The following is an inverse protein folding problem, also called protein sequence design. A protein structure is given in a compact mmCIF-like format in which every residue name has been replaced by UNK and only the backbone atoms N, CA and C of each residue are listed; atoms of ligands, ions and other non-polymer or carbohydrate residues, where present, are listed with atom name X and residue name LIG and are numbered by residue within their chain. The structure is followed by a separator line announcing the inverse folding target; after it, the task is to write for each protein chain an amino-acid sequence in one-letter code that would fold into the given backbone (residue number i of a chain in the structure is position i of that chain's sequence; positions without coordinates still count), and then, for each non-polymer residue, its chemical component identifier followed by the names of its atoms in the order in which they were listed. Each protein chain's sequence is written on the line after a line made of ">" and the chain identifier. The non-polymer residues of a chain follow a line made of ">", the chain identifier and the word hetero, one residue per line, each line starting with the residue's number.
data_IF_089528711132
#
_entry.id   IF_089528711132
#
_cell.length_a   1.000
_cell.length_b   1.000
_cell.length_c   1.000
_cell.angle_alpha   90.00
_cell.angle_beta   90.00
_cell.angle_gamma   90.00
#
_symmetry.space_group_name_H-M   'P 1'
#
loop_
_entity.id
_entity.type
_entity.pdbx_description
1 polymer ?
#
# COMPACT_ATOMS: atom_id res chain seq x y z
N UNK A 1 -20.06 27.73 -46.69
CA UNK A 1 -19.18 26.66 -45.33
C UNK A 1 -19.09 27.92 -44.41
N UNK A 2 -19.88 27.24 -43.10
CA UNK A 2 -19.49 28.20 -41.98
C UNK A 2 -19.10 26.75 -40.63
N UNK A 3 -18.19 26.79 -40.18
CA UNK A 3 -17.78 25.26 -38.90
C UNK A 3 -18.20 26.15 -37.33
N UNK A 4 -19.38 25.98 -36.96
CA UNK A 4 -20.16 25.67 -36.18
C UNK A 4 -19.03 25.50 -34.58
N UNK A 5 -17.85 26.25 -34.03
CA UNK A 5 -17.63 25.77 -32.77
C UNK A 5 -18.37 25.46 -32.03
N UNK A 6 -18.06 23.93 -31.15
CA UNK A 6 -18.58 23.66 -29.63
C UNK A 6 -18.00 24.56 -28.75
N UNK A 7 -19.28 25.09 -27.90
CA UNK A 7 -18.63 25.89 -26.31
C UNK A 7 -18.91 24.60 -25.39
N UNK A 8 -17.53 24.60 -24.35
CA UNK A 8 -17.36 23.51 -24.18
C UNK A 8 -18.00 24.63 -22.72
N UNK A 9 -19.30 23.97 -21.60
CA UNK A 9 -19.31 25.02 -20.77
C UNK A 9 -18.53 24.95 -19.88
N UNK A 10 -18.18 25.85 -18.63
CA UNK A 10 -17.42 25.99 -17.65
C UNK A 10 -18.09 25.42 -16.57
N UNK A 11 -17.05 24.46 -15.72
CA UNK A 11 -17.08 23.55 -14.60
C UNK A 11 -17.40 24.58 -13.48
N UNK A 12 -18.41 24.64 -13.08
CA UNK A 12 -18.91 25.74 -12.15
C UNK A 12 -17.72 24.87 -10.30
N UNK A 13 -16.96 25.58 -10.37
CA UNK A 13 -15.88 24.86 -9.16
C UNK A 13 -16.63 25.25 -7.54
N UNK A 14 -17.41 24.77 -7.24
CA UNK A 14 -17.92 25.17 -6.23
C UNK A 14 -16.89 26.13 -5.03
N UNK A 15 -17.51 27.02 -4.43
CA UNK A 15 -16.95 27.91 -3.48
C UNK A 15 -16.43 27.62 -2.39
N UNK A 16 -15.13 27.81 -1.70
CA UNK A 16 -14.96 27.38 -0.79
C UNK A 16 -15.87 27.29 0.79
N UNK A 17 -17.13 28.65 0.97
CA UNK A 17 -17.93 28.07 1.53
C UNK A 17 -19.13 26.66 1.43
N UNK A 18 -19.08 26.16 -0.25
CA UNK A 18 -20.29 25.09 -0.24
C UNK A 18 -18.90 23.85 -0.02
N UNK A 19 -17.54 24.02 -0.10
CA UNK A 19 -16.67 23.14 0.43
C UNK A 19 -16.51 22.36 2.00
N UNK A 20 -16.93 23.97 2.65
CA UNK A 20 -17.12 23.52 4.16
C UNK A 20 -17.76 23.40 4.63
N UNK A 21 -19.05 23.46 3.76
CA UNK A 21 -20.54 23.31 4.41
C UNK A 21 -20.59 21.51 4.05
N UNK A 22 -20.15 21.39 3.18
CA UNK A 22 -20.20 20.10 2.62
C UNK A 22 -19.22 18.90 3.66
N UNK A 23 -17.90 19.50 4.23
CA UNK A 23 -17.19 18.74 5.40
C UNK A 23 -18.64 18.99 6.38
N UNK A 24 -18.92 20.30 6.90
CA UNK A 24 -19.63 19.86 8.15
C UNK A 24 -21.04 19.22 7.92
N UNK A 25 -21.72 18.65 6.85
CA UNK A 25 -22.49 17.76 6.72
C UNK A 25 -21.69 16.39 6.70
N UNK A 26 -20.49 16.06 6.27
CA UNK A 26 -20.20 14.94 6.75
C UNK A 26 -19.71 14.57 7.59
N UNK A 27 -19.02 15.53 8.39
CA UNK A 27 -19.00 15.55 10.05
C UNK A 27 -20.08 14.94 10.73
N UNK A 28 -21.37 15.95 10.35
CA UNK A 28 -22.31 15.69 11.29
C UNK A 28 -23.40 14.19 10.85
N UNK A 29 -23.09 13.58 9.49
CA UNK A 29 -23.35 12.09 9.36
C UNK A 29 -22.27 11.44 9.78
N UNK A 30 -21.11 11.25 10.06
CA UNK A 30 -20.41 10.48 10.88
C UNK A 30 -20.56 10.20 12.36
N UNK A 31 -20.91 11.24 12.91
CA UNK A 31 -21.38 11.88 14.47
C UNK A 31 -22.72 10.77 14.63
N UNK A 32 -23.69 11.30 13.37
CA UNK A 32 -24.60 10.64 13.73
C UNK A 32 -24.42 9.54 13.41
N UNK A 33 -23.65 8.67 12.80
CA UNK A 33 -23.65 7.16 12.72
C UNK A 33 -22.48 6.44 13.74
N UNK A 34 -21.90 7.16 14.39
CA UNK A 34 -21.13 6.75 15.71
C UNK A 34 -22.35 6.75 16.74
N UNK A 35 -22.91 7.86 16.74
CA UNK A 35 -24.20 7.48 17.79
C UNK A 35 -25.14 6.15 17.72
N UNK A 36 -25.64 6.13 16.87
CA UNK A 36 -26.65 4.97 16.20
C UNK A 36 -25.31 3.68 16.45
N UNK A 37 -24.58 3.60 16.24
CA UNK A 37 -23.63 2.10 16.67
C UNK A 37 -22.99 2.12 18.12
N UNK A 38 -22.40 3.18 18.72
CA UNK A 38 -22.12 3.27 19.95
C UNK A 38 -22.73 2.16 21.27
N UNK A 39 -22.50 1.34 21.29
CA UNK A 39 -23.04 0.56 22.62
C UNK A 39 -22.02 0.91 24.12
N UNK A 40 -23.51 1.79 24.77
CA UNK A 40 -22.95 1.87 25.93
C UNK A 40 -22.70 0.92 26.89
N UNK A 41 -21.85 1.27 27.93
CA UNK A 41 -21.63 0.50 28.60
C UNK A 41 -21.94 -0.28 29.97
N UNK A 42 -23.32 0.49 30.56
CA UNK A 42 -23.91 0.69 31.43
C UNK A 42 -25.58 -0.18 31.13
N UNK A 43 -26.01 -0.76 32.08
CA UNK A 43 -27.34 -1.30 31.60
C UNK A 43 -28.14 -0.18 30.97
N UNK A 44 -28.69 -0.43 30.25
CA UNK A 44 -29.72 0.71 29.54
C UNK A 44 -30.68 -0.53 29.62
N UNK A 45 -32.23 0.79 29.97
CA UNK A 45 -33.09 0.62 30.26
C UNK A 45 -34.44 -0.01 28.82
N UNK A 46 -34.95 -1.19 29.08
CA UNK A 46 -36.02 -1.70 27.96
C UNK A 46 -36.12 -0.86 27.20
N UNK A 47 -36.57 0.65 27.71
CA UNK A 47 -37.06 1.34 26.51
C UNK A 47 -36.05 2.06 25.98
N UNK A 48 -34.99 2.59 25.64
CA UNK A 48 -33.36 2.95 25.24
C UNK A 48 -32.95 1.63 24.79
N UNK A 49 -32.90 0.85 25.01
CA UNK A 49 -32.39 -0.54 23.86
C UNK A 49 -33.90 -0.62 22.92
N UNK A 50 -35.06 -0.53 22.92
CA UNK A 50 -35.86 -0.26 21.64
C UNK A 50 -36.01 0.27 21.08
N UNK A 51 -35.70 2.23 21.43
CA UNK A 51 -35.85 2.70 20.86
C UNK A 51 -33.96 2.98 19.37
N UNK A 52 -32.71 2.56 20.02
CA UNK A 52 -31.81 2.48 19.53
C UNK A 52 -31.77 1.25 18.47
N UNK A 53 -32.56 0.26 18.77
CA UNK A 53 -33.18 -0.82 17.94
C UNK A 53 -33.88 -0.60 16.51
N UNK A 54 -34.76 0.31 17.21
CA UNK A 54 -36.09 1.53 16.13
C UNK A 54 -35.26 1.73 15.12
N UNK A 55 -33.98 2.98 15.70
CA UNK A 55 -33.00 3.79 15.01
C UNK A 55 -32.12 3.12 14.02
N UNK A 56 -31.40 2.19 14.88
CA UNK A 56 -30.60 0.92 13.38
C UNK A 56 -31.73 0.65 12.82
N UNK A 57 -32.96 -0.12 13.05
CA UNK A 57 -33.48 -0.73 11.55
C UNK A 57 -34.18 0.15 10.61
N UNK A 58 -34.52 1.54 11.03
CA UNK A 58 -34.80 2.37 10.39
C UNK A 58 -33.73 3.46 9.26
N UNK A 59 -32.48 3.44 9.92
CA UNK A 59 -30.83 3.63 8.82
C UNK A 59 -30.95 2.31 8.11
N UNK A 60 -31.22 1.45 8.26
CA UNK A 60 -31.06 0.12 8.21
C UNK A 60 -32.13 -0.17 6.26
N UNK A 61 -33.13 0.43 6.66
CA UNK A 61 -34.73 0.63 5.20
C UNK A 61 -34.13 1.57 4.59
N UNK A 62 -33.80 2.62 5.34
CA UNK A 62 -33.45 4.16 4.48
C UNK A 62 -32.18 3.76 3.53
N UNK A 63 -30.97 2.87 3.97
CA UNK A 63 -29.53 2.37 2.85
C UNK A 63 -30.46 1.28 2.22
N UNK A 64 -31.32 0.26 2.25
CA UNK A 64 -31.86 -0.60 1.38
C UNK A 64 -32.56 0.07 0.54
N UNK A 65 -33.16 1.15 0.76
CA UNK A 65 -33.83 2.41 -0.05
C UNK A 65 -32.87 2.80 -1.20
N UNK A 66 -32.25 3.09 -0.66
CA UNK A 66 -31.21 3.87 -1.66
C UNK A 66 -30.59 3.11 -2.26
N UNK A 67 -30.47 1.97 -1.77
CA UNK A 67 -29.45 0.78 -2.82
C UNK A 67 -30.57 0.32 -3.84
N UNK A 68 -31.11 0.37 -4.03
CA UNK A 68 -32.58 -0.11 -4.66
C UNK A 68 -32.83 1.30 -6.01
N UNK A 69 -32.79 2.78 -5.51
CA UNK A 69 -32.98 3.27 -6.48
C UNK A 69 -31.65 3.66 -7.57
N UNK A 70 -30.38 3.31 -6.55
CA UNK A 70 -29.62 3.11 -7.78
C UNK A 70 -29.25 1.99 -8.28
N UNK A 71 -29.87 0.51 -8.03
CA UNK A 71 -30.19 -0.30 -8.97
C UNK A 71 -31.19 -0.39 -10.44
N UNK A 72 -32.15 0.63 -9.59
CA UNK A 72 -32.70 0.86 -11.29
C UNK A 72 -32.43 1.95 -11.92
N UNK A 73 -31.87 3.14 -11.09
CA UNK A 73 -30.69 3.87 -12.09
C UNK A 73 -29.99 3.22 -13.08
N UNK A 74 -29.24 2.11 -12.49
CA UNK A 74 -28.28 1.52 -13.04
C UNK A 74 -28.63 0.78 -14.39
N UNK A 75 -29.63 0.08 -14.47
CA UNK A 75 -30.34 -0.62 -14.81
C UNK A 75 -31.10 0.27 -16.06
N UNK A 76 -31.40 1.94 -15.77
CA UNK A 76 -32.10 2.72 -17.03
C UNK A 76 -30.63 3.17 -17.38
N UNK A 77 -29.40 3.52 -16.94
CA UNK A 77 -28.62 3.82 -17.82
C UNK A 77 -27.92 2.36 -18.77
N UNK A 78 -27.96 1.26 -18.57
CA UNK A 78 -27.84 0.16 -19.58
C UNK A 78 -29.09 -0.06 -20.30
N UNK A 79 -30.33 0.59 -20.17
CA UNK A 79 -31.13 0.33 -21.55
C UNK A 79 -31.09 1.57 -22.26
N UNK A 80 -30.70 2.32 -22.02
CA UNK A 80 -30.05 3.77 -22.67
C UNK A 80 -28.92 3.06 -23.62
N UNK A 81 -28.09 2.64 -23.35
CA UNK A 81 -26.44 2.40 -23.90
C UNK A 81 -27.25 1.07 -25.13
N UNK A 82 -28.25 0.39 -25.31
CA UNK A 82 -28.37 -0.61 -25.80
C UNK A 82 -29.03 -0.44 -27.18
N UNK A 83 -30.19 1.17 -26.78
CA UNK A 83 -30.58 1.51 -27.88
C UNK A 83 -29.39 2.34 -29.23
N UNK A 84 -28.45 3.11 -28.70
CA UNK A 84 -27.60 3.51 -29.18
C UNK A 84 -26.17 2.70 -30.10
N UNK A 85 -26.53 1.29 -29.90
CA UNK A 85 -25.37 0.60 -30.56
C UNK A 85 -25.70 -0.32 -31.76
N UNK A 86 -26.82 -0.10 -32.77
CA UNK A 86 -27.56 -0.28 -33.59
C UNK A 86 -27.44 0.51 -34.88
N UNK A 87 -26.29 1.03 -35.26
CA UNK A 87 -26.02 1.74 -36.22
C UNK A 87 -24.90 1.35 -36.83
N UNK A 88 -24.19 1.35 -38.19
CA UNK A 88 -22.94 1.46 -38.97
C UNK A 88 -22.41 -0.07 -38.64
N UNK A 89 -22.10 -0.83 -39.51
CA UNK A 89 -21.49 -0.80 -40.87
C UNK A 89 -21.96 -1.92 -41.98
N UNK A 90 -22.26 -1.27 -43.02
CA UNK A 90 -21.83 -1.96 -44.39
C UNK A 90 -22.89 -1.57 -45.48
N UNK A 91 -22.36 -0.99 -46.58
CA UNK A 91 -22.45 -0.97 -48.02
C UNK A 91 -22.25 -1.75 -48.85
N UNK A 92 -23.13 -2.26 -50.04
CA UNK A 92 -23.83 -1.76 -51.10
C UNK A 92 -25.08 -2.67 -51.66
N UNK A 93 -25.61 -2.56 -52.80
CA UNK A 93 -27.05 -2.13 -52.71
C UNK A 93 -27.79 -3.78 -53.85
N UNK A 94 -28.98 -3.79 -53.69
CA UNK A 94 -29.75 -4.52 -54.13
C UNK A 94 -31.40 -4.12 -53.96
N UNK A 95 -32.20 -3.44 -54.59
CA UNK A 95 -33.48 -3.68 -54.39
C UNK A 95 -33.93 -5.18 -55.38
N UNK A 96 -35.01 -5.55 -55.10
CA UNK A 96 -36.26 -5.15 -55.83
C UNK A 96 -37.52 -4.73 -54.83
N UNK A 97 -38.00 -3.92 -54.63
CA UNK A 97 -39.80 -3.94 -54.72
C UNK A 97 -40.61 -5.31 -55.02
N UNK A 98 -41.38 -5.60 -53.93
CA UNK A 98 -42.54 -5.95 -54.22
C UNK A 98 -43.39 -6.59 -53.20
N UNK A 99 -44.53 -6.29 -53.04
CA UNK A 99 -45.79 -6.45 -52.42
C UNK A 99 -46.00 -6.74 -50.66
N UNK A 100 -46.43 -6.02 -50.21
CA UNK A 100 -47.68 -6.40 -49.11
C UNK A 100 -48.68 -7.51 -48.85
N UNK A 101 -48.26 -8.66 -48.01
CA UNK A 101 -49.45 -9.82 -47.95
C UNK A 101 -49.34 -9.56 -46.45
N UNK A 102 -50.76 -9.17 -45.16
CA UNK A 102 -50.09 -9.03 -44.32
C UNK A 102 -50.63 -10.53 -43.72
N UNK A 103 -49.76 -10.59 -42.63
CA UNK A 103 -50.74 -12.04 -41.56
C UNK A 103 -50.41 -11.68 -40.40
N UNK A 104 -51.57 -10.86 -40.04
CA UNK A 104 -51.91 -11.07 -38.84
C UNK A 104 -52.67 -12.20 -38.44
N UNK A 105 -51.27 -12.81 -37.62
CA UNK A 105 -51.38 -13.84 -36.37
C UNK A 105 -52.97 -13.54 -35.32
N UNK A 106 -53.74 -13.82 -35.29
CA UNK A 106 -54.82 -13.56 -34.41
C UNK A 106 -54.65 -14.51 -33.60
N UNK A 107 -54.48 -14.23 -32.40
CA UNK A 107 -54.87 -15.80 -31.34
C UNK A 107 -56.39 -15.95 -31.52
N UNK A 108 -56.55 -16.83 -31.69
CA UNK A 108 -57.67 -17.72 -31.43
C UNK A 108 -58.04 -17.44 -30.26
N UNK A 109 -58.88 -16.96 -29.98
CA UNK A 109 -59.77 -16.79 -28.51
C UNK A 109 -60.99 -17.36 -28.87
N UNK A 110 -60.76 -18.78 -28.51
CA UNK A 110 -61.94 -19.86 -28.02
C UNK A 110 -62.77 -19.06 -27.30
N UNK A 111 -64.23 -18.12 -27.08
CA UNK A 111 -64.88 -18.27 -26.76
C UNK A 111 -65.83 -19.43 -26.26
N UNK A 112 -65.49 -20.22 -25.38
CA UNK A 112 -66.37 -21.29 -24.59
C UNK A 112 -67.03 -20.86 -23.67
N UNK A 113 -68.21 -20.38 -23.46
CA UNK A 113 -69.17 -20.44 -22.48
C UNK A 113 -68.87 -20.88 -21.40
N UNK A 114 -67.93 -20.22 -20.58
CA UNK A 114 -68.28 -20.81 -18.90
C UNK A 114 -66.74 -19.86 -18.18
N UNK A 115 -66.96 -18.66 -18.61
CA UNK A 115 -66.23 -17.48 -17.90
C UNK A 115 -66.67 -17.37 -16.38
N UNK A 116 -66.40 -18.29 -15.75
CA UNK A 116 -66.71 -18.28 -14.31
C UNK A 116 -65.01 -18.09 -13.94
N UNK A 117 -64.74 -16.65 -12.91
CA UNK A 117 -63.38 -16.22 -12.97
C UNK A 117 -62.95 -16.82 -11.93
N UNK A 118 -62.57 -17.52 -12.61
CA UNK A 118 -60.80 -18.55 -11.50
C UNK A 118 -60.04 -17.47 -10.78
N UNK A 119 -60.49 -17.39 -9.59
CA UNK A 119 -59.25 -16.76 -8.80
C UNK A 119 -58.39 -17.51 -8.56
N UNK A 120 -57.29 -16.87 -8.39
CA UNK A 120 -55.54 -17.63 -8.24
C UNK A 120 -55.78 -18.17 -6.56
N UNK A 121 -55.66 -19.53 -6.50
CA UNK A 121 -55.76 -19.98 -4.62
C UNK A 121 -55.22 -18.84 -3.93
N UNK A 122 -54.12 -18.49 -4.27
CA UNK A 122 -53.50 -17.33 -3.38
C UNK A 122 -54.17 -16.16 -3.61
N UNK A 123 -55.28 -15.51 -4.46
CA UNK A 123 -55.95 -14.51 -4.65
C UNK A 123 -57.65 -15.24 -3.58
N UNK A 124 -57.72 -16.06 -3.75
CA UNK A 124 -58.83 -16.16 -2.33
C UNK A 124 -58.56 -16.79 -1.49
N UNK A 125 -57.38 -17.28 -1.33
CA UNK A 125 -56.85 -17.34 0.44
C UNK A 125 -56.42 -15.98 1.10
N UNK A 126 -56.50 -14.94 -0.02
CA UNK A 126 -56.31 -13.35 0.89
C UNK A 126 -57.32 -12.64 0.69
N UNK A 127 -58.77 -12.94 0.06
CA UNK A 127 -60.23 -12.51 0.28
C UNK A 127 -60.44 -13.29 1.62
N UNK A 128 -60.23 -14.65 2.05
CA UNK A 128 -61.04 -15.08 2.95
C UNK A 128 -60.18 -14.52 4.61
N UNK A 129 -58.57 -14.37 4.15
CA UNK A 129 -57.87 -13.87 5.54
C UNK A 129 -58.69 -12.35 5.65
N UNK A 130 -58.64 -11.36 4.79
CA UNK A 130 -59.32 -10.20 4.89
C UNK A 130 -61.08 -10.37 5.41
N UNK A 131 -62.00 -11.21 5.66
CA UNK A 131 -63.11 -11.34 5.64
C UNK A 131 -63.08 -12.16 7.00
N UNK A 132 -61.62 -12.61 7.43
CA UNK A 132 -61.76 -12.92 9.00
C UNK A 132 -62.40 -12.28 10.38
N UNK A 133 -63.03 -12.64 10.77
CA UNK A 133 -62.75 -11.88 12.29
C UNK A 133 -61.78 -12.54 12.93
N UNK A 134 -61.58 -11.07 13.50
CA UNK A 134 -60.81 -10.47 15.01
C UNK A 134 -60.55 -12.35 15.47
N UNK A 135 -61.75 -12.84 16.19
CA UNK A 135 -61.75 -14.24 17.25
C UNK A 135 -61.65 -14.80 16.20
N UNK A 136 -61.33 -15.00 14.68
CA UNK A 136 -61.58 -16.12 13.95
C UNK A 136 -59.87 -16.56 13.88
N UNK A 137 -59.57 -14.99 13.36
CA UNK A 137 -57.74 -14.58 13.10
C UNK A 137 -56.91 -15.44 14.42
N UNK A 138 -57.48 -14.88 15.48
CA UNK A 138 -57.10 -15.71 17.09
C UNK A 138 -56.61 -16.97 16.79
N UNK A 139 -58.27 -17.50 16.65
CA UNK A 139 -58.36 -19.16 16.35
C UNK A 139 -56.98 -19.99 15.50
N UNK A 140 -57.47 -18.87 14.17
CA UNK A 140 -56.13 -19.63 13.15
C UNK A 140 -54.50 -19.34 14.06
N UNK A 141 -54.17 -18.40 14.82
CA UNK A 141 -53.16 -18.42 15.30
C UNK A 141 -52.59 -19.53 15.92
N UNK A 142 -53.56 -19.65 17.08
CA UNK A 142 -53.77 -20.83 18.30
C UNK A 142 -53.43 -21.83 17.12
N UNK A 143 -54.79 -22.67 16.63
CA UNK A 143 -54.26 -23.70 15.68
C UNK A 143 -53.15 -23.86 15.05
N UNK A 144 -52.07 -22.57 14.75
CA UNK A 144 -50.52 -22.70 13.63
C UNK A 144 -49.94 -22.60 14.79
N UNK A 145 -49.78 -21.73 16.13
CA UNK A 145 -48.85 -22.54 17.06
C UNK A 145 -48.88 -23.73 17.91
N UNK A 146 -50.04 -24.47 17.90
CA UNK A 146 -50.11 -25.58 18.12
C UNK A 146 -49.59 -26.71 17.43
N UNK A 147 -49.88 -26.70 15.75
CA UNK A 147 -49.09 -27.52 14.72
C UNK A 147 -47.77 -26.91 14.61
N UNK A 148 -47.73 -26.27 15.18
CA UNK A 148 -46.05 -25.59 15.23
C UNK A 148 -45.24 -26.34 16.41
N UNK A 149 -45.52 -26.07 17.36
CA UNK A 149 -45.72 -26.92 19.03
C UNK A 149 -45.11 -28.03 18.89
N UNK A 150 -46.69 -28.92 18.12
CA UNK A 150 -46.24 -30.35 17.42
C UNK A 150 -44.97 -30.76 16.39
N UNK A 151 -44.72 -29.86 15.62
CA UNK A 151 -43.92 -30.02 15.02
C UNK A 151 -42.32 -29.92 15.59
N UNK A 152 -42.43 -28.91 16.60
CA UNK A 152 -41.29 -28.80 17.15
C UNK A 152 -40.96 -29.77 17.98
N UNK A 153 -42.00 -30.40 18.74
CA UNK A 153 -42.26 -31.80 19.28
C UNK A 153 -41.75 -33.08 18.73
N UNK A 154 -42.35 -33.10 17.30
CA UNK A 154 -41.64 -34.50 16.75
C UNK A 154 -40.24 -34.17 15.98
N UNK A 155 -39.60 -33.21 15.98
CA UNK A 155 -38.28 -32.81 15.44
C UNK A 155 -37.27 -33.82 16.28
N UNK A 156 -36.06 -34.74 15.93
CA UNK A 156 -35.15 -35.11 16.72
C UNK A 156 -34.49 -34.36 16.80
N UNK A 157 -33.67 -34.42 18.26
CA UNK A 157 -32.87 -33.41 18.34
C UNK A 157 -31.38 -33.20 17.16
N UNK A 158 -30.93 -34.05 16.60
CA UNK A 158 -30.29 -34.23 15.82
C UNK A 158 -30.44 -33.37 14.50
N UNK A 159 -31.93 -33.59 13.89
CA UNK A 159 -32.29 -32.78 12.85
C UNK A 159 -32.06 -31.06 13.39
N UNK A 160 -32.57 -30.63 14.36
CA UNK A 160 -32.44 -29.37 14.96
C UNK A 160 -30.99 -29.05 15.21
N UNK A 161 -30.08 -29.70 15.54
CA UNK A 161 -28.38 -29.88 15.22
C UNK A 161 -28.35 -29.61 13.73
N UNK A 162 -28.35 -30.12 12.79
CA UNK A 162 -28.13 -30.56 11.78
C UNK A 162 -28.29 -28.82 11.31
N UNK A 163 -29.71 -28.14 11.33
CA UNK A 163 -30.57 -27.12 10.91
C UNK A 163 -29.66 -26.16 11.75
N UNK A 164 -29.36 -25.85 12.42
CA UNK A 164 -28.52 -24.97 13.11
C UNK A 164 -27.31 -25.27 12.35
N UNK A 165 -26.55 -26.36 12.24
CA UNK A 165 -25.48 -26.30 11.31
C UNK A 165 -25.43 -25.57 10.36
N UNK A 166 -26.43 -26.02 9.48
CA UNK A 166 -27.06 -25.52 7.57
C UNK A 166 -26.74 -24.33 8.07
N UNK A 167 -27.72 -23.54 9.04
CA UNK A 167 -27.65 -22.10 9.08
C UNK A 167 -26.44 -21.04 9.40
N UNK A 168 -25.63 -21.73 10.09
CA UNK A 168 -24.27 -21.12 10.77
C UNK A 168 -23.56 -21.56 9.65
N UNK A 169 -23.54 -22.37 8.68
CA UNK A 169 -22.32 -22.69 7.45
C UNK A 169 -22.99 -21.14 6.46
N UNK A 170 -24.31 -21.30 6.15
CA UNK A 170 -25.00 -20.32 5.67
C UNK A 170 -24.72 -18.94 5.52
N UNK A 171 -24.62 -18.60 6.69
CA UNK A 171 -24.37 -17.04 7.36
C UNK A 171 -22.53 -17.11 7.33
N UNK A 172 -22.18 -18.36 7.31
CA UNK A 172 -20.40 -18.11 7.03
C UNK A 172 -20.34 -17.88 5.96
N UNK A 173 -20.59 -18.47 4.80
CA UNK A 173 -20.51 -18.62 3.26
C UNK A 173 -20.81 -17.14 2.65
N UNK A 174 -22.26 -16.39 3.36
CA UNK A 174 -23.04 -15.37 3.25
C UNK A 174 -21.95 -14.19 3.43
N UNK A 175 -20.68 -13.96 4.62
CA UNK A 175 -20.16 -13.04 5.42
C UNK A 175 -19.09 -13.00 4.15
N UNK A 176 -18.38 -14.64 3.70
CA UNK A 176 -17.42 -14.55 3.13
C UNK A 176 -17.48 -14.31 1.73
N UNK A 177 -18.73 -14.38 0.95
CA UNK A 177 -19.36 -13.62 0.04
C UNK A 177 -19.50 -11.93 -0.36
N UNK A 178 -20.08 -11.61 0.89
CA UNK A 178 -20.19 -10.20 0.79
C UNK A 178 -18.91 -9.35 1.08
N UNK A 179 -17.65 -10.31 1.92
CA UNK A 179 -16.56 -9.59 1.64
C UNK A 179 -15.78 -9.76 0.27
N UNK A 180 -16.22 -10.59 -0.05
CA UNK A 180 -15.31 -10.72 -1.46
C UNK A 180 -15.84 -9.62 -2.30
N UNK A 181 -17.18 -9.35 -2.76
CA UNK A 181 -17.74 -8.62 -3.32
C UNK A 181 -17.18 -7.00 -2.40
N UNK A 182 -17.17 -6.87 -1.59
CA UNK A 182 -16.34 -5.47 -1.04
C UNK A 182 -15.24 -5.45 -1.22
N UNK A 183 -14.53 -6.19 -1.32
CA UNK A 183 -12.79 -6.38 -1.86
C UNK A 183 -12.91 -6.36 -3.66
N UNK A 184 -13.61 -6.63 -4.33
CA UNK A 184 -13.64 -6.90 -5.56
C UNK A 184 -13.82 -5.24 -6.11
N UNK A 185 -15.49 -4.80 -5.25
CA UNK A 185 -15.55 -3.37 -5.77
C UNK A 185 -14.74 -2.10 -4.95
N UNK A 186 -13.60 -2.35 -3.68
CA UNK A 186 -12.69 -1.78 -3.33
C UNK A 186 -11.70 -1.46 -4.79
N UNK A 187 -11.30 -3.16 -5.23
CA UNK A 187 -10.51 -2.89 -6.71
C UNK A 187 -10.97 -2.40 -7.96
N UNK A 188 -12.56 -2.55 -8.04
CA UNK A 188 -12.74 -2.15 -9.12
C UNK A 188 -12.66 -0.32 -9.34
N UNK A 189 -13.05 0.09 -7.60
CA UNK A 189 -13.00 1.65 -7.14
C UNK A 189 -11.40 1.91 -7.49
N UNK A 190 -10.65 1.44 -7.00
CA UNK A 190 -9.20 1.95 -7.42
C UNK A 190 -8.78 1.77 -8.87
N UNK A 191 -9.05 0.78 -9.41
CA UNK A 191 -8.66 0.82 -10.96
C UNK A 191 -9.80 2.03 -11.57
N UNK A 192 -10.61 2.58 -11.59
CA UNK A 192 -11.48 3.54 -11.87
C UNK A 192 -10.94 4.57 -11.28
N UNK A 193 -10.39 4.72 -10.29
CA UNK A 193 -9.77 5.92 -9.97
C UNK A 193 -8.13 6.78 -10.50
N UNK A 194 -7.64 4.94 -10.54
CA UNK A 194 -6.43 5.03 -11.41
C UNK A 194 -6.60 5.37 -13.12
N UNK A 195 -7.73 4.94 -13.29
CA UNK A 195 -7.80 5.51 -15.15
C UNK A 195 -8.35 6.92 -15.11
N UNK A 196 -8.96 7.26 -14.42
CA UNK A 196 -9.35 8.58 -14.46
C UNK A 196 -8.34 10.23 -14.06
N UNK A 197 -7.30 9.45 -13.17
CA UNK A 197 -6.14 9.69 -13.02
C UNK A 197 -5.07 10.44 -14.48
N UNK A 198 -4.91 11.62 -14.43
CA UNK A 198 -3.99 12.08 -15.22
C UNK A 198 -2.48 11.31 -15.58
N UNK A 199 -1.61 10.93 -16.13
CA UNK A 199 -0.10 11.09 -15.96
C UNK A 199 0.33 12.03 -14.92
N UNK A 200 -0.28 13.55 -15.39
CA UNK A 200 0.47 14.89 -14.06
C UNK A 200 0.47 14.20 -12.84
N UNK A 201 -1.03 14.08 -12.75
CA UNK A 201 -1.43 13.60 -11.21
C UNK A 201 -1.11 12.96 -10.69
N UNK A 202 -0.38 11.80 -11.56
CA UNK A 202 0.26 10.11 -11.10
C UNK A 202 1.72 10.97 -10.83
N UNK A 203 2.53 11.64 -11.36
CA UNK A 203 3.64 12.29 -11.32
C UNK A 203 3.79 13.07 -10.35
N UNK A 204 3.10 14.41 -10.09
CA UNK A 204 2.86 15.15 -9.03
C UNK A 204 2.89 14.28 -7.30
N UNK A 205 1.54 13.29 -7.66
CA UNK A 205 1.78 12.26 -6.58
C UNK A 205 3.19 11.54 -5.89
N UNK A 206 3.89 11.02 -6.85
CA UNK A 206 5.20 10.47 -7.22
C UNK A 206 6.55 11.47 -6.62
N UNK A 207 5.82 12.54 -7.34
CA UNK A 207 6.90 13.79 -6.02
C UNK A 207 6.63 14.25 -4.96
N UNK A 208 5.57 13.96 -4.36
CA UNK A 208 4.67 14.59 -2.99
C UNK A 208 5.43 13.03 -2.27
N UNK A 209 5.59 11.85 -2.57
CA UNK A 209 6.02 10.69 -1.73
C UNK A 209 7.54 10.98 -1.98
N UNK A 210 8.08 11.39 -3.12
CA UNK A 210 9.66 11.04 -3.07
C UNK A 210 10.02 12.59 -2.00
N UNK A 211 9.38 13.38 -1.96
CA UNK A 211 9.84 14.79 -1.48
C UNK A 211 9.28 14.46 0.13
N UNK A 212 8.25 13.54 0.64
CA UNK A 212 8.08 13.10 1.96
C UNK A 212 8.82 12.16 2.69
N UNK A 213 9.51 11.11 1.40
CA UNK A 213 10.70 10.29 1.92
C UNK A 213 11.88 11.13 2.05
N UNK A 214 12.52 12.38 1.53
CA UNK A 214 13.62 13.06 1.43
C UNK A 214 13.36 13.97 2.83
N UNK A 215 12.01 14.59 2.76
CA UNK A 215 12.14 15.06 4.47
C UNK A 215 11.86 14.39 5.69
N UNK A 216 11.42 12.96 5.64
CA UNK A 216 11.98 11.68 6.50
C UNK A 216 13.03 11.13 7.11
N UNK A 217 13.75 11.27 5.74
CA UNK A 217 15.66 10.94 5.59
C UNK A 217 16.12 12.18 6.64
N UNK A 218 15.94 13.38 5.74
CA UNK A 218 16.39 14.52 6.61
C UNK A 218 16.40 15.02 7.83
N UNK A 219 15.12 14.43 8.79
CA UNK A 219 14.49 14.36 10.01
C UNK A 219 15.57 13.04 10.83
N UNK A 220 15.69 11.98 9.79
CA UNK A 220 16.03 10.71 10.65
C UNK A 220 17.40 10.89 11.34
N UNK A 221 17.17 10.83 12.83
CA UNK A 221 18.86 10.73 13.67
C UNK A 221 19.38 9.59 13.33
N UNK A 222 20.51 10.11 13.93
CA UNK A 222 21.44 8.95 13.42
C UNK A 222 20.79 7.87 14.56
N UNK A 223 20.51 7.68 15.70
CA UNK A 223 20.30 6.26 16.59
C UNK A 223 19.10 5.87 15.51
N UNK A 224 18.13 6.94 15.04
CA UNK A 224 16.70 6.03 14.15
C UNK A 224 17.80 5.35 12.85
N UNK A 225 18.59 5.66 12.09
CA UNK A 225 19.33 5.17 11.14
C UNK A 225 19.98 3.90 11.58
N UNK A 226 20.50 3.78 13.16
CA UNK A 226 21.26 2.65 13.63
C UNK A 226 20.35 1.27 13.98
N UNK A 227 19.57 1.78 14.43
CA UNK A 227 18.29 0.84 14.81
C UNK A 227 17.70 0.02 13.34
N UNK A 228 17.25 0.68 11.92
CA UNK A 228 16.59 0.77 11.19
C UNK A 228 17.91 -0.41 10.40
N UNK A 229 19.03 0.06 10.74
CA UNK A 229 20.47 -1.17 10.32
C UNK A 229 20.24 -2.81 10.90
N UNK A 230 20.28 -2.13 12.39
CA UNK A 230 20.04 -3.44 13.43
C UNK A 230 18.93 -4.27 12.56
N UNK A 231 17.39 -3.79 12.92
CA UNK A 231 16.37 -3.99 12.67
C UNK A 231 16.72 -5.26 10.98
N UNK A 232 17.44 -4.19 10.07
CA UNK A 232 18.07 -5.08 8.78
C UNK A 232 19.02 -6.33 9.00
N UNK A 233 20.14 -6.32 9.64
CA UNK A 233 20.84 -7.19 10.29
C UNK A 233 20.21 -8.29 10.80
N UNK A 234 19.05 -7.75 12.09
CA UNK A 234 18.69 -8.70 12.37
C UNK A 234 17.63 -9.84 11.70
N UNK A 235 16.62 -9.15 11.02
CA UNK A 235 15.98 -9.81 9.40
C UNK A 235 17.06 -10.64 9.14
N UNK A 236 18.34 -10.24 8.31
CA UNK A 236 18.87 -11.40 7.52
C UNK A 236 19.44 -12.25 8.61
N UNK A 237 19.56 -12.18 9.85
CA UNK A 237 20.00 -13.15 11.17
C UNK A 237 18.90 -14.49 10.98
N UNK A 238 18.01 -14.08 11.33
CA UNK A 238 16.51 -14.26 11.01
C UNK A 238 15.85 -15.58 10.06
N UNK A 239 16.94 -15.09 8.92
CA UNK A 239 16.36 -15.67 7.94
C UNK A 239 16.85 -17.05 7.42
N UNK A 240 16.07 -17.85 7.00
CA UNK A 240 16.56 -19.39 6.85
C UNK A 240 17.78 -19.30 5.49
N UNK A 241 18.35 -20.49 5.33
CA UNK A 241 18.98 -20.44 4.48
C UNK A 241 18.79 -21.07 2.77
N UNK A 242 17.46 -21.50 2.92
CA UNK A 242 16.78 -21.73 1.56
C UNK A 242 16.47 -20.55 1.03
N UNK A 243 16.05 -19.47 1.70
CA UNK A 243 15.34 -18.15 1.64
C UNK A 243 16.83 -17.24 1.04
N UNK A 244 18.02 -17.40 1.91
CA UNK A 244 19.03 -16.69 1.59
C UNK A 244 19.84 -17.15 0.28
N UNK A 245 19.80 -18.66 -0.30
CA UNK A 245 19.74 -19.12 -1.50
C UNK A 245 19.01 -18.21 -2.80
N UNK A 246 17.93 -18.48 -2.22
CA UNK A 246 17.00 -17.68 -3.58
C UNK A 246 17.07 -16.55 -3.52
N UNK A 247 17.98 -15.36 -2.41
CA UNK A 247 18.14 -13.88 -2.73
C UNK A 247 19.35 -13.98 -3.43
N UNK A 248 20.27 -14.93 -3.11
CA UNK A 248 21.53 -15.06 -3.53
C UNK A 248 21.29 -14.97 -5.43
N UNK A 249 20.77 -16.03 -5.45
CA UNK A 249 20.07 -16.65 -7.05
C UNK A 249 19.46 -15.20 -7.55
N UNK A 250 18.77 -14.85 -7.04
CA UNK A 250 17.66 -13.80 -7.65
C UNK A 250 18.76 -12.29 -7.87
N UNK A 251 19.68 -12.37 -6.85
CA UNK A 251 20.45 -10.88 -7.18
C UNK A 251 21.61 -11.24 -8.02
N UNK A 252 21.96 -12.48 -8.17
CA UNK A 252 23.27 -13.04 -9.45
C UNK A 252 22.56 -13.09 -10.92
N UNK A 253 21.07 -13.28 -11.26
CA UNK A 253 20.29 -12.81 -12.08
C UNK A 253 20.37 -11.59 -12.97
N UNK A 254 20.03 -10.58 -11.58
CA UNK A 254 19.80 -9.24 -11.77
C UNK A 254 20.54 -8.48 -11.94
N UNK A 255 22.03 -9.08 -11.66
CA UNK A 255 23.14 -8.42 -11.92
C UNK A 255 23.68 -8.95 -13.36
N UNK A 256 23.78 -10.32 -13.70
CA UNK A 256 23.69 -10.42 -15.51
C UNK A 256 22.60 -10.28 -16.00
N UNK A 257 21.37 -9.72 -16.02
CA UNK A 257 20.98 -8.86 -16.78
C UNK A 257 20.89 -7.15 -16.96
N UNK A 258 21.67 -7.09 -15.55
CA UNK A 258 21.61 -5.20 -15.40
C UNK A 258 22.98 -5.38 -16.54
N UNK A 259 24.47 -6.30 -16.41
CA UNK A 259 25.61 -6.65 -16.89
C UNK A 259 24.85 -6.79 -18.82
N UNK A 260 23.88 -7.29 -18.78
CA UNK A 260 23.29 -7.60 -20.14
C UNK A 260 23.49 -6.20 -21.17
N UNK A 261 22.29 -5.47 -20.25
CA UNK A 261 21.64 -4.20 -20.56
C UNK A 261 22.48 -3.04 -20.76
N UNK A 262 23.90 -3.03 -19.69
CA UNK A 262 24.23 -2.26 -19.73
C UNK A 262 25.06 -1.82 -21.53
N UNK A 263 25.44 -0.31 -21.55
CA UNK A 263 26.00 0.12 -22.87
C UNK A 263 27.93 -0.11 -22.70
N UNK A 264 28.28 -0.28 -23.47
CA UNK A 264 29.78 -0.85 -23.79
C UNK A 264 30.49 0.56 -23.46
N UNK A 265 30.00 1.94 -23.23
CA UNK A 265 30.57 2.49 -22.66
C UNK A 265 30.74 2.81 -21.09
N UNK A 266 29.17 2.49 -20.20
CA UNK A 266 29.49 1.86 -18.34
C UNK A 266 30.35 0.74 -18.24
N UNK A 267 30.32 -0.23 -19.09
CA UNK A 267 31.26 -1.49 -19.22
C UNK A 267 32.77 -0.78 -18.86
N UNK A 268 33.47 -0.07 -19.72
CA UNK A 268 34.38 0.82 -20.15
C UNK A 268 34.66 1.09 -18.98
N UNK A 269 33.64 2.14 -18.18
CA UNK A 269 33.97 2.99 -16.97
C UNK A 269 34.13 1.90 -15.88
N UNK A 270 33.53 0.91 -16.00
CA UNK A 270 33.30 0.03 -14.46
C UNK A 270 35.02 -0.73 -14.58
N UNK A 271 35.00 -1.30 -16.07
CA UNK A 271 36.45 -2.06 -15.74
C UNK A 271 37.69 -0.88 -15.96
N UNK A 272 37.70 0.46 -16.04
CA UNK A 272 38.26 1.70 -15.66
C UNK A 272 38.57 2.01 -14.30
N UNK A 273 37.28 1.73 -13.43
CA UNK A 273 36.79 1.94 -11.85
C UNK A 273 37.82 0.60 -11.41
N UNK A 274 37.68 -0.32 -11.97
CA UNK A 274 38.22 -1.48 -11.27
C UNK A 274 40.19 -1.41 -11.24
N UNK A 275 40.13 -1.22 -12.50
CA UNK A 275 41.94 -0.89 -12.96
C UNK A 275 42.18 0.08 -12.08
N UNK A 276 41.35 1.25 -11.59
CA UNK A 276 41.58 2.00 -11.21
C UNK A 276 42.20 1.61 -9.36
N UNK A 277 40.98 1.29 -8.99
CA UNK A 277 40.87 0.47 -7.35
C UNK A 277 42.26 -0.77 -7.26
N UNK A 278 42.74 -1.52 -8.89
CA UNK A 278 43.46 -2.34 -8.37
C UNK A 278 44.73 -1.67 -8.29
N UNK A 279 45.23 -0.37 -9.03
CA UNK A 279 46.52 0.18 -9.08
C UNK A 279 46.32 1.08 -7.83
N UNK A 280 45.50 1.53 -6.72
CA UNK A 280 45.85 2.13 -6.12
C UNK A 280 45.79 1.08 -4.56
N UNK A 281 45.00 -0.22 -4.58
CA UNK A 281 45.60 -1.77 -3.73
C UNK A 281 47.03 -1.50 -3.84
N UNK A 282 47.22 -2.06 -5.23
CA UNK A 282 48.82 -2.56 -5.38
C UNK A 282 49.48 -1.19 -4.76
N UNK A 283 49.41 -0.25 -5.31
CA UNK A 283 50.43 1.11 -4.77
C UNK A 283 50.23 1.08 -3.46
N UNK A 284 49.13 1.08 -2.06
CA UNK A 284 48.99 0.82 -1.18
C UNK A 284 49.97 -0.59 -0.55
N UNK A 285 49.81 -1.77 -1.15
CA UNK A 285 50.59 -2.68 -0.78
C UNK A 285 52.40 -2.60 -1.19
N UNK A 286 52.52 -1.94 -2.47
CA UNK A 286 53.49 -1.59 -2.56
C UNK A 286 54.70 -0.73 -2.15
N UNK A 287 54.48 -0.02 -1.18
CA UNK A 287 55.15 0.68 -1.18
C UNK A 287 55.74 0.18 0.72
N UNK A 288 55.31 -1.18 1.27
CA UNK A 288 56.33 -1.76 2.14
C UNK A 288 57.28 -2.63 1.33
N UNK A 289 57.15 -3.49 0.32
CA UNK A 289 58.22 -3.71 0.12
C UNK A 289 58.96 -3.40 -1.05
N UNK A 290 59.14 -2.99 -1.92
CA UNK A 290 59.36 -2.20 -3.04
C UNK A 290 59.29 -0.73 -2.64
N UNK A 291 59.76 -0.20 -1.54
CA UNK A 291 60.56 1.23 -1.61
C UNK A 291 61.21 1.48 -2.20
N UNK A 292 60.69 2.32 -3.37
CA UNK A 292 61.42 2.84 -4.02
C UNK A 292 62.47 4.24 -3.96
N UNK A 293 63.61 4.09 -3.67
CA UNK A 293 64.27 5.70 -2.95
C UNK A 293 64.18 6.41 -3.93
N UNK A 294 64.33 6.42 -5.35
CA UNK A 294 63.89 7.29 -6.77
C UNK A 294 63.02 8.18 -6.46
N UNK A 295 61.63 7.63 -6.19
CA UNK A 295 60.13 8.31 -6.08
C UNK A 295 60.06 9.34 -5.15
N UNK A 296 61.51 10.02 -4.02
CA UNK A 296 61.10 10.45 -3.11
C UNK A 296 62.35 11.85 -3.04
N UNK A 297 62.38 12.94 -4.05
CA UNK A 297 63.61 13.64 -3.85
C UNK A 297 62.57 14.98 -3.60
N UNK A 298 63.33 15.44 -2.45
CA UNK A 298 63.31 16.68 -1.39
C UNK A 298 64.43 16.50 -0.32
N UNK A 299 64.59 18.02 0.17
CA UNK A 299 65.28 18.35 0.97
C UNK A 299 65.13 17.47 2.60
N UNK A 300 64.11 17.04 2.50
CA UNK A 300 63.66 15.93 4.05
C UNK A 300 64.17 14.54 3.45
N UNK A 301 64.79 14.18 2.65
CA UNK A 301 65.20 12.95 2.29
C UNK A 301 66.71 12.73 2.41
N UNK A 302 67.27 11.87 3.10
CA UNK A 302 68.80 11.63 2.89
C UNK A 302 69.26 11.15 1.84
N UNK A 303 70.37 11.81 0.77
CA UNK A 303 70.80 11.13 -0.60
C UNK A 303 71.61 9.94 -0.49
N UNK A 304 72.15 9.54 0.72
CA UNK A 304 73.05 8.33 1.09
C UNK A 304 72.36 7.45 1.32
N UNK A 305 70.87 7.47 2.19
CA UNK A 305 70.36 6.54 2.94
C UNK A 305 68.85 6.10 2.06
N UNK A 306 68.38 7.32 1.93
CA UNK A 306 67.56 7.82 0.86
C UNK A 306 66.53 7.53 1.52
N UNK A 307 66.20 7.53 2.58
CA UNK A 307 64.80 7.86 3.89
C UNK A 307 65.14 9.37 3.67
N UNK A 308 63.79 9.54 4.70
CA UNK A 308 63.00 10.88 5.28
C UNK A 308 64.46 11.08 6.07
N UNK A 309 65.18 12.10 6.45
CA UNK A 309 65.75 12.59 7.20
C UNK A 309 64.61 13.18 8.14
N UNK A 310 64.51 12.83 9.48
CA UNK A 310 64.08 13.16 10.66
C UNK A 310 64.15 14.75 10.61
N UNK A 311 63.11 15.66 10.77
CA UNK A 311 63.87 17.27 10.86
C UNK A 311 64.39 17.60 12.33
N UNK A 312 65.48 18.11 12.58
CA UNK A 312 66.29 18.59 13.83
C UNK A 312 65.19 18.60 14.90
N UNK A 313 65.10 17.74 15.82
CA UNK A 313 64.33 17.33 16.96
C UNK A 313 64.72 18.20 17.96
N UNK A 314 64.54 19.16 18.53
CA UNK A 314 65.07 19.95 19.69
C UNK A 314 65.03 19.04 20.87
N UNK A 315 65.54 18.79 22.13
CA UNK A 315 65.20 17.95 23.27
C UNK A 315 64.94 19.51 24.29
N UNK A 316 63.77 19.09 24.53
CA UNK A 316 62.64 20.27 25.52
C UNK A 316 63.41 20.17 27.13
N UNK A 317 63.90 21.24 27.65
CA UNK A 317 64.58 21.61 28.00
C UNK A 317 64.16 20.80 29.81
N UNK A 318 62.87 21.12 29.81
CA UNK A 318 61.76 20.41 31.22
C UNK A 318 61.92 18.87 30.72
N UNK A 319 62.22 17.96 30.49
CA UNK A 319 62.06 16.58 30.11
C UNK A 319 63.30 15.53 29.00
N UNK A 320 64.33 16.13 28.66
CA UNK A 320 64.84 15.56 28.22
C UNK A 320 63.46 15.20 26.76
N UNK A 321 62.36 15.72 26.35
CA UNK A 321 61.62 14.74 25.28
C UNK A 321 61.74 15.46 24.03
N UNK A 322 61.50 15.02 23.11
CA UNK A 322 62.07 15.47 21.76
C UNK A 322 60.60 16.56 21.39
N UNK A 323 61.40 17.49 20.86
CA UNK A 323 59.86 18.61 20.23
C UNK A 323 60.36 19.04 18.77
N UNK A 324 59.37 18.86 18.26
CA UNK A 324 59.53 19.05 16.50
C UNK A 324 59.56 20.44 16.41
N UNK A 325 60.04 20.87 15.20
CA UNK A 325 60.02 22.19 15.04
C UNK A 325 58.64 22.40 14.12
N UNK A 326 57.71 23.97 14.93
CA UNK A 326 56.43 24.41 14.52
C UNK A 326 55.55 23.33 15.88
N UNK A 327 56.17 22.45 16.43
CA UNK A 327 55.08 22.03 17.61
C UNK A 327 54.88 23.25 18.38
N UNK A 328 53.53 23.12 19.03
CA UNK A 328 53.12 24.05 19.90
C UNK A 328 53.71 24.05 21.16
N UNK A 329 54.01 25.67 21.36
CA UNK A 329 54.54 25.53 23.62
C UNK A 329 53.90 24.36 24.04
N UNK A 330 52.59 23.72 23.91
CA UNK A 330 52.21 22.67 24.91
C UNK A 330 52.35 21.56 24.54
N UNK A 331 52.69 21.01 23.27
CA UNK A 331 53.00 20.12 22.84
C UNK A 331 53.72 18.56 22.83
N UNK A 332 55.09 18.90 23.22
CA UNK A 332 55.73 18.33 23.72
C UNK A 332 55.73 17.65 25.61
N UNK A 333 55.53 18.68 26.07
CA UNK A 333 55.02 18.47 27.72
C UNK A 333 54.35 18.93 28.47
N UNK A 334 53.20 19.86 27.59
CA UNK A 334 52.37 20.65 28.30
C UNK A 334 52.90 21.39 29.36
N UNK A 335 54.23 21.84 29.41
CA UNK A 335 54.75 22.75 29.78
C UNK A 335 55.28 22.77 31.47
N UNK A 336 55.73 21.29 31.96
CA UNK A 336 56.41 21.11 32.64
C UNK A 336 55.93 20.14 33.97
N UNK A 337 54.57 19.55 33.35
CA UNK A 337 53.25 19.17 34.09
C UNK A 337 53.12 17.48 34.67
N UNK A 338 53.82 16.47 32.74
CA UNK A 338 54.02 15.10 33.08
C UNK A 338 55.58 14.61 33.00
N UNK A 339 56.13 14.25 33.82
CA UNK A 339 57.32 14.00 33.99
C UNK A 339 57.94 12.47 33.02
N UNK A 340 58.14 12.28 32.11
CA UNK A 340 59.11 11.15 31.41
C UNK A 340 59.97 10.83 31.53
N UNK A 341 60.12 9.52 31.38
CA UNK A 341 61.30 8.56 31.82
C UNK A 341 62.35 9.37 30.87
N UNK A 342 63.56 9.44 31.24
CA UNK A 342 64.77 9.42 30.31
C UNK A 342 64.89 8.91 28.80
N UNK A 343 65.13 9.43 27.97
CA UNK A 343 65.69 8.77 26.70
C UNK A 343 66.65 7.39 27.05
N UNK A 344 66.38 6.13 26.20
CA UNK A 344 67.27 5.10 26.21
C UNK A 344 68.13 5.53 24.80
N UNK A 345 69.27 4.63 25.51
CA UNK A 345 70.05 4.75 23.72
C UNK A 345 69.66 3.77 22.84
N UNK A 346 69.35 4.72 21.24
CA UNK A 346 68.98 3.76 20.21
C UNK A 346 69.45 2.63 20.58
N UNK A 347 69.33 1.34 20.35
CA UNK A 347 69.38 0.15 19.97
C UNK A 347 70.50 0.60 18.47
N UNK A 348 71.40 -0.84 18.49
CA UNK A 348 72.13 -0.07 17.14
C UNK A 348 72.06 -0.16 16.43
N UNK A 349 70.79 -1.18 15.92
CA UNK A 349 70.38 -1.21 14.43
C UNK A 349 69.61 0.12 13.81
N UNK A 350 68.67 1.08 15.03
CA UNK A 350 68.44 2.24 15.03
C UNK A 350 69.82 3.74 14.55
N UNK A 351 70.34 3.46 15.40
CA UNK A 351 71.72 3.59 15.41
C UNK A 351 72.45 3.99 14.19
N UNK A 352 72.56 2.57 13.39
CA UNK A 352 73.30 2.79 11.84
C UNK A 352 72.29 2.95 10.76
N UNK A 353 70.77 2.81 10.77
CA UNK A 353 69.67 3.81 10.30
C UNK A 353 69.71 5.48 10.17
N UNK A 354 69.72 5.88 11.06
CA UNK A 354 69.16 7.20 11.54
C UNK A 354 70.33 7.98 12.41
N UNK A 355 71.59 7.75 12.33
CA UNK A 355 72.66 8.46 12.93
C UNK A 355 72.32 8.75 14.64
N UNK A 356 71.05 9.02 15.00
CA UNK A 356 70.49 9.21 16.51
C UNK A 356 70.85 8.97 17.84
N UNK A 357 71.83 9.24 18.70
CA UNK A 357 72.51 8.54 19.41
C UNK A 357 71.48 7.80 20.81
N UNK A 358 70.05 8.12 20.53
CA UNK A 358 69.10 8.65 22.28
C UNK A 358 67.50 8.09 21.28
N UNK A 359 66.82 7.63 21.58
CA UNK A 359 65.34 7.44 21.57
C UNK A 359 64.26 7.22 22.43
#
# INVERSE_FOLDING_TARGET
>A
MFLRGKVVAPVRVGTKRDRDERRQQLRQRLDETERVNATSAEEESPASKLHRKNRRNQAKNRCKARSRELDLLSQQVNIVSVADSSTVTSGVPAVPVTTAVGLAVAPTINTSSAAAVRMSDAERARARRANMSSSQRERARQRNAERQRLRMAQRRAEEVKADRERSRLSHQAQRLLCTQIAREHEREQQVARRSQQTEAHRAALRERDTEARARRRSQQTGDQRNADRERHTNARVKQSDESRDAQREHDRERHEDGRALQTEEVREEERERVRERRRTTRDALANHENFRPSMFTGPDVNEVTRRHRLPLTTVCAHRNAWKWPGESKVGCCLEGKVKLPPLAPAPAKLLQLYGDPEF
#
